data_IF_050729826435
#
_entry.id   IF_050729826435
#
_cell.length_a   1.000
_cell.length_b   1.000
_cell.length_c   1.000
_cell.angle_alpha   90.00
_cell.angle_beta   90.00
_cell.angle_gamma   90.00
#
_symmetry.space_group_name_H-M   'P 1'
#
loop_
_entity.id
_entity.type
_entity.pdbx_description
1 polymer ?
#
# COMPACT_ATOMS: atom_id res chain seq x y z
N UNK A 1 -11.64 -19.37 14.30
CA UNK A 1 -10.68 -19.77 13.05
C UNK A 1 -11.81 -20.54 12.28
N UNK A 2 -11.59 -20.84 11.36
CA UNK A 2 -12.09 -22.10 10.08
C UNK A 2 -13.97 -21.93 10.16
N UNK A 3 -14.43 -21.48 10.75
CA UNK A 3 -15.63 -21.39 10.55
C UNK A 3 -16.61 -20.80 9.75
N UNK A 4 -15.89 -19.52 9.04
CA UNK A 4 -16.15 -19.12 7.73
C UNK A 4 -15.24 -20.27 6.20
N UNK A 5 -14.69 -20.86 6.80
CA UNK A 5 -13.89 -21.60 5.67
C UNK A 5 -14.61 -22.95 5.11
N UNK A 6 -15.80 -23.32 6.47
CA UNK A 6 -16.64 -23.65 6.35
C UNK A 6 -17.46 -24.24 5.21
N UNK A 7 -17.70 -22.90 5.39
CA UNK A 7 -19.28 -21.93 4.56
C UNK A 7 -18.86 -21.75 3.13
N UNK A 8 -17.35 -21.88 2.61
CA UNK A 8 -16.86 -21.78 1.52
C UNK A 8 -16.90 -23.62 0.54
N UNK A 9 -16.88 -23.43 -1.02
CA UNK A 9 -16.80 -25.04 -1.03
C UNK A 9 -15.48 -25.21 -1.93
N UNK A 10 -15.21 -26.64 -0.92
CA UNK A 10 -13.97 -27.76 -0.96
C UNK A 10 -13.21 -27.08 -2.65
N UNK A 11 -13.81 -27.11 -3.38
CA UNK A 11 -13.19 -27.02 -5.08
C UNK A 11 -14.06 -26.26 -5.56
N UNK A 12 -12.87 -25.64 -6.82
CA UNK A 12 -13.39 -24.26 -7.81
C UNK A 12 -15.18 -24.93 -8.62
N UNK A 13 -16.16 -23.95 -8.69
CA UNK A 13 -17.14 -24.34 -9.84
C UNK A 13 -16.74 -25.02 -10.56
N UNK A 14 -17.43 -25.67 -11.16
CA UNK A 14 -17.70 -26.68 -12.71
C UNK A 14 -18.01 -26.23 -13.45
N UNK A 15 -19.07 -25.06 -13.55
CA UNK A 15 -19.96 -24.58 -14.60
C UNK A 15 -20.03 -22.84 -14.37
N UNK A 16 -20.52 -22.08 -14.97
CA UNK A 16 -21.11 -20.05 -14.52
C UNK A 16 -21.71 -20.64 -13.31
N UNK A 17 -21.84 -19.67 -12.97
CA UNK A 17 -23.39 -19.63 -11.70
C UNK A 17 -23.77 -18.11 -12.47
N UNK A 18 -25.39 -17.68 -12.18
CA UNK A 18 -25.88 -16.61 -12.49
C UNK A 18 -25.46 -15.72 -11.61
N UNK A 19 -25.30 -14.17 -11.63
CA UNK A 19 -24.54 -13.27 -11.15
C UNK A 19 -25.58 -12.92 -9.42
N UNK A 20 -26.66 -12.88 -10.25
CA UNK A 20 -27.65 -13.13 -8.81
C UNK A 20 -27.75 -13.76 -7.67
N UNK A 21 -26.84 -15.13 -8.12
CA UNK A 21 -27.01 -16.02 -6.78
C UNK A 21 -25.71 -15.73 -6.18
N UNK A 22 -24.49 -15.51 -7.15
CA UNK A 22 -23.10 -15.18 -6.29
C UNK A 22 -23.63 -14.10 -5.42
N UNK A 23 -24.47 -12.79 -5.73
CA UNK A 23 -24.70 -11.52 -5.18
C UNK A 23 -25.58 -12.32 -3.79
N UNK A 24 -26.10 -13.35 -4.22
CA UNK A 24 -27.19 -13.79 -3.04
C UNK A 24 -26.35 -14.66 -1.67
N UNK A 25 -25.26 -15.29 -2.43
CA UNK A 25 -24.36 -15.78 -1.44
C UNK A 25 -23.47 -15.43 -0.28
N UNK A 26 -22.53 -13.83 -1.62
CA UNK A 26 -21.69 -12.74 -0.75
C UNK A 26 -22.99 -12.26 0.05
N UNK A 27 -23.76 -11.91 -0.02
CA UNK A 27 -25.10 -11.15 1.33
C UNK A 27 -25.08 -11.92 2.47
N UNK A 28 -25.49 -13.08 2.27
CA UNK A 28 -25.42 -14.58 2.97
C UNK A 28 -24.33 -14.56 3.93
N UNK A 29 -23.17 -14.63 3.41
CA UNK A 29 -21.79 -15.37 4.55
C UNK A 29 -20.92 -14.41 4.37
N UNK A 30 -20.63 -13.47 3.64
CA UNK A 30 -19.39 -12.43 3.67
C UNK A 30 -19.91 -11.46 4.92
N UNK A 31 -20.77 -11.01 5.05
CA UNK A 31 -20.99 -9.38 5.71
C UNK A 31 -20.50 -10.17 7.60
N UNK A 32 -21.26 -10.72 8.09
CA UNK A 32 -21.46 -11.49 9.53
C UNK A 32 -19.70 -12.00 9.74
N UNK A 33 -19.36 -12.33 8.57
CA UNK A 33 -17.91 -13.00 9.03
C UNK A 33 -16.85 -11.32 8.60
N UNK A 34 -17.01 -10.14 8.49
CA UNK A 34 -16.40 -9.39 8.21
C UNK A 34 -16.40 -8.53 9.75
N UNK A 35 -15.05 -8.16 9.88
CA UNK A 35 -14.99 -6.87 10.96
C UNK A 35 -15.38 -5.35 10.30
N UNK A 36 -16.28 -4.74 10.63
CA UNK A 36 -16.87 -3.42 10.13
C UNK A 36 -16.38 -2.11 10.42
N UNK A 37 -15.25 -2.05 10.03
CA UNK A 37 -14.07 -0.73 10.13
C UNK A 37 -14.98 0.45 10.05
N UNK A 38 -16.05 0.68 9.71
CA UNK A 38 -17.06 1.79 8.93
C UNK A 38 -18.47 1.99 10.06
N UNK A 39 -18.31 0.92 11.14
CA UNK A 39 -19.38 1.01 12.16
C UNK A 39 -18.91 1.96 13.37
N UNK A 40 -19.89 3.04 13.70
CA UNK A 40 -20.03 4.02 14.63
C UNK A 40 -19.28 3.27 15.66
N UNK A 41 -19.26 2.21 16.37
CA UNK A 41 -18.86 2.00 17.60
C UNK A 41 -17.49 0.85 17.32
N UNK A 42 -16.84 1.26 16.27
CA UNK A 42 -15.05 0.78 15.70
C UNK A 42 -14.13 1.71 16.50
N UNK A 43 -13.79 1.74 17.43
CA UNK A 43 -12.70 2.68 18.18
C UNK A 43 -11.14 1.92 17.89
N UNK A 44 -11.01 1.08 17.11
CA UNK A 44 -9.70 0.53 17.21
C UNK A 44 -9.11 1.00 15.74
N UNK A 45 -7.51 1.35 15.79
CA UNK A 45 -6.81 1.54 14.62
C UNK A 45 -7.37 2.92 14.29
N UNK A 46 -6.92 2.73 12.96
CA UNK A 46 -7.34 3.77 11.50
C UNK A 46 -8.46 3.61 10.89
N UNK A 47 -9.39 3.94 10.85
CA UNK A 47 -10.40 3.46 10.14
C UNK A 47 -10.43 4.44 8.85
N UNK A 48 -10.54 3.37 7.33
CA UNK A 48 -10.48 3.83 6.23
C UNK A 48 -11.80 4.68 6.04
N UNK A 49 -12.20 5.74 5.19
CA UNK A 49 -12.93 6.58 4.42
C UNK A 49 -13.48 5.85 3.35
N UNK A 50 -14.45 5.53 3.24
CA UNK A 50 -14.82 5.60 1.65
C UNK A 50 -16.21 6.41 1.32
N UNK A 51 -15.56 7.44 0.13
CA UNK A 51 -16.79 8.32 -0.33
C UNK A 51 -17.34 7.49 -1.38
N UNK A 52 -18.51 8.07 -1.92
CA UNK A 52 -19.50 7.97 -3.32
C UNK A 52 -18.34 8.10 -4.54
N UNK A 53 -17.96 9.11 -4.45
CA UNK A 53 -16.69 9.84 -5.68
C UNK A 53 -15.54 8.67 -5.57
N UNK A 54 -14.89 8.14 -4.53
CA UNK A 54 -14.06 6.52 -4.58
C UNK A 54 -14.85 5.95 -4.85
N UNK A 55 -16.01 5.41 -4.58
CA UNK A 55 -16.47 4.20 -4.93
C UNK A 55 -16.35 4.31 -6.49
N UNK A 56 -17.37 5.31 -7.07
CA UNK A 56 -17.54 5.43 -8.00
C UNK A 56 -16.10 5.25 -9.27
N UNK A 57 -15.59 6.13 -8.95
CA UNK A 57 -13.87 6.19 -9.44
C UNK A 57 -13.20 4.71 -9.39
N UNK A 58 -13.38 4.18 -8.48
CA UNK A 58 -12.45 2.50 -8.41
C UNK A 58 -13.45 1.51 -8.91
N UNK A 59 -14.56 1.88 -9.17
CA UNK A 59 -15.93 0.97 -10.12
C UNK A 59 -15.09 1.50 -11.92
N UNK A 60 -15.08 3.06 -12.29
CA UNK A 60 -14.52 2.69 -13.58
C UNK A 60 -13.27 2.14 -13.91
N UNK A 61 -12.22 2.23 -12.89
CA UNK A 61 -10.97 2.25 -13.38
C UNK A 61 -10.74 0.78 -13.36
N UNK A 62 -11.59 -0.36 -12.38
CA UNK A 62 -12.20 -1.74 -12.85
C UNK A 62 -12.27 -1.72 -14.15
N UNK A 63 -13.42 -1.32 -14.27
CA UNK A 63 -14.18 -1.36 -15.70
C UNK A 63 -13.39 -1.51 -16.96
N UNK A 64 -12.19 0.08 -16.53
CA UNK A 64 -11.63 -0.03 -17.85
C UNK A 64 -10.03 -0.99 -18.00
N UNK A 65 -10.31 -1.59 -16.95
CA UNK A 65 -9.09 -2.42 -16.74
C UNK A 65 -7.69 -1.86 -16.88
N UNK A 66 -7.61 -0.66 -16.21
CA UNK A 66 -6.18 0.84 -16.66
C UNK A 66 -5.13 0.02 -15.99
N UNK A 67 -3.98 0.07 -16.74
CA UNK A 67 -2.56 -0.96 -16.48
C UNK A 67 -1.89 0.11 -15.91
N UNK A 68 -1.60 1.10 -14.64
CA UNK A 68 -0.89 1.86 -14.62
C UNK A 68 0.43 2.38 -14.57
N UNK A 69 1.06 1.10 -14.76
CA UNK A 69 2.61 0.57 -14.92
C UNK A 69 3.32 1.55 -15.22
N UNK A 70 3.45 2.16 -16.59
CA UNK A 70 4.01 2.61 -17.25
C UNK A 70 3.41 3.93 -18.19
N UNK A 71 3.43 4.93 -17.85
CA UNK A 71 2.90 6.04 -18.77
C UNK A 71 2.67 5.46 -20.42
N UNK A 72 3.31 4.46 -21.06
CA UNK A 72 2.87 4.56 -21.82
C UNK A 72 1.28 3.77 -22.16
N UNK A 73 1.08 3.10 -20.92
CA UNK A 73 0.20 2.01 -21.08
C UNK A 73 -1.36 2.42 -20.55
N UNK A 74 -1.00 4.10 -19.71
CA UNK A 74 -2.03 4.49 -19.29
C UNK A 74 -1.41 5.91 -19.02
N UNK A 75 -0.93 6.85 -20.06
CA UNK A 75 -0.66 8.25 -20.14
C UNK A 75 -1.31 9.42 -18.71
N UNK A 76 -2.67 8.85 -19.08
CA UNK A 76 -4.10 9.46 -18.06
C UNK A 76 -3.83 9.27 -16.62
N UNK A 77 -3.37 8.19 -16.16
CA UNK A 77 -3.33 7.91 -15.19
C UNK A 77 -2.19 8.13 -14.36
N UNK A 78 -0.97 8.24 -14.83
CA UNK A 78 0.22 8.85 -14.81
C UNK A 78 0.09 10.47 -14.56
N UNK A 79 -0.39 10.79 -15.46
CA UNK A 79 -0.26 12.60 -15.72
C UNK A 79 -0.77 13.08 -14.31
N UNK A 80 -2.46 12.13 -14.16
CA UNK A 80 -3.50 12.38 -12.95
C UNK A 80 -2.71 11.81 -11.71
N UNK A 81 -1.84 11.23 -11.61
CA UNK A 81 -0.86 10.73 -10.31
C UNK A 81 -0.02 12.35 -10.43
N UNK A 82 0.60 12.24 -11.15
CA UNK A 82 1.46 14.06 -11.31
C UNK A 82 1.14 14.94 -10.44
N UNK A 83 -0.28 15.59 -10.91
CA UNK A 83 -0.95 16.32 -10.68
C UNK A 83 -1.40 16.18 -9.09
N UNK A 84 -1.89 14.99 -8.73
CA UNK A 84 -2.32 14.89 -7.08
C UNK A 84 -1.19 14.72 -6.60
N UNK A 85 -0.27 14.22 -6.64
CA UNK A 85 1.24 14.35 -5.78
C UNK A 85 1.49 15.78 -5.75
N UNK A 86 1.67 16.83 -6.78
CA UNK A 86 1.86 18.42 -6.93
C UNK A 86 0.93 18.63 -5.72
N UNK A 87 -0.70 18.55 -6.12
CA UNK A 87 -1.75 19.15 -5.19
C UNK A 87 -1.58 18.82 -3.57
N UNK A 88 -0.89 17.42 -3.28
CA UNK A 88 -0.46 16.85 -2.03
C UNK A 88 0.58 18.09 -1.53
N UNK A 89 2.03 18.07 -2.35
CA UNK A 89 3.21 18.99 -1.87
C UNK A 89 2.40 20.23 -1.34
N UNK A 90 1.90 21.15 -2.51
CA UNK A 90 1.27 22.03 -1.66
C UNK A 90 0.44 22.19 -0.59
N UNK A 91 -0.61 21.00 -0.49
CA UNK A 91 -1.52 21.74 0.44
C UNK A 91 -0.37 20.90 2.15
N UNK A 92 0.78 20.36 1.72
CA UNK A 92 1.43 20.49 2.70
C UNK A 92 2.21 21.15 3.28
N UNK A 93 2.67 22.02 2.06
CA UNK A 93 3.14 23.28 2.50
C UNK A 93 4.92 22.88 2.06
N UNK A 94 4.68 21.76 1.42
CA UNK A 94 6.72 21.74 0.89
C UNK A 94 6.53 22.53 -0.79
N UNK A 95 8.00 23.40 -0.66
CA UNK A 95 8.61 23.95 -1.67
C UNK A 95 9.09 23.22 -2.69
N UNK A 96 9.00 23.96 -4.13
CA UNK A 96 8.96 23.12 -5.52
C UNK A 96 10.49 22.57 -5.30
N UNK A 97 9.95 21.10 -6.18
CA UNK A 97 11.61 20.32 -6.63
C UNK A 97 10.96 19.10 -5.48
N UNK A 98 10.03 18.68 -4.39
CA UNK A 98 9.62 17.70 -4.06
C UNK A 98 8.75 17.35 -5.15
N UNK A 99 9.03 15.99 -5.08
CA UNK A 99 8.06 15.16 -6.18
C UNK A 99 7.74 13.58 -4.94
N UNK A 100 7.04 12.87 -5.79
CA UNK A 100 6.72 11.60 -5.11
C UNK A 100 5.95 10.48 -5.95
N UNK A 101 5.29 9.45 -5.73
CA UNK A 101 4.30 8.14 -6.41
C UNK A 101 3.32 7.96 -5.52
N UNK A 102 2.76 7.78 -5.36
CA UNK A 102 1.43 7.12 -4.90
C UNK A 102 1.50 5.29 -4.78
N UNK A 103 1.52 4.98 -3.66
CA UNK A 103 1.66 3.57 -3.38
C UNK A 103 0.22 3.15 -3.05
N UNK A 104 0.37 1.43 -3.31
CA UNK A 104 -0.57 0.72 -2.62
C UNK A 104 -0.85 0.73 -1.33
N UNK A 105 0.35 0.87 -0.37
CA UNK A 105 0.30 1.08 0.92
C UNK A 105 1.44 1.59 1.64
N UNK A 106 0.96 1.89 2.87
CA UNK A 106 2.00 2.79 3.39
C UNK A 106 3.20 2.07 3.98
N UNK A 107 3.07 0.30 3.79
CA UNK A 107 4.84 -0.45 4.23
C UNK A 107 5.40 -0.30 2.90
N UNK A 108 4.74 -0.42 1.31
CA UNK A 108 5.34 0.00 0.57
C UNK A 108 5.80 0.97 0.27
N UNK A 109 5.20 2.27 0.53
CA UNK A 109 5.83 3.74 0.24
C UNK A 109 7.18 3.69 1.71
N UNK A 110 6.87 2.99 2.40
CA UNK A 110 7.89 3.37 3.60
C UNK A 110 9.18 2.12 3.64
N UNK A 111 8.57 1.76 2.84
CA UNK A 111 10.10 0.17 2.06
C UNK A 111 10.84 1.01 0.77
N UNK A 112 9.72 1.71 0.16
CA UNK A 112 10.53 2.54 -0.97
C UNK A 112 11.42 3.86 -0.64
N UNK A 113 10.71 4.56 0.36
CA UNK A 113 11.94 5.47 0.79
C UNK A 113 13.12 5.15 1.72
N UNK A 114 13.45 4.23 2.28
CA UNK A 114 14.35 3.25 2.93
C UNK A 114 15.09 3.01 1.68
N UNK A 115 14.58 2.53 1.05
CA UNK A 115 15.64 2.03 -0.45
C UNK A 115 16.66 3.30 -0.87
N UNK A 116 15.32 4.42 -1.28
CA UNK A 116 16.33 5.58 -1.78
C UNK A 116 16.94 6.11 -1.13
N UNK A 117 16.83 6.05 0.55
CA UNK A 117 17.82 6.84 1.53
C UNK A 117 18.97 6.06 0.86
N UNK A 118 18.50 4.88 1.29
CA UNK A 118 19.85 3.43 1.14
C UNK A 118 20.68 3.87 0.12
N UNK A 119 19.80 4.35 -1.19
CA UNK A 119 20.83 4.26 -2.27
C UNK A 119 21.54 5.55 -2.42
N UNK A 120 21.43 6.64 -1.87
CA UNK A 120 21.05 7.97 -1.75
C UNK A 120 23.06 7.77 -0.70
N UNK A 121 22.53 6.76 0.44
CA UNK A 121 23.84 7.04 1.13
C UNK A 121 25.19 6.63 0.38
N UNK A 122 25.00 5.34 -0.06
CA UNK A 122 25.49 4.73 -0.99
C UNK A 122 26.28 5.33 -2.62
N UNK A 123 25.46 7.04 -2.44
CA UNK A 123 25.94 7.40 -4.23
C UNK A 123 25.36 6.31 -5.17
N UNK A 124 24.38 5.33 -5.00
CA UNK A 124 24.02 4.14 -5.73
C UNK A 124 24.11 3.18 -6.46
N UNK A 125 25.60 3.22 -5.43
CA UNK A 125 26.51 1.84 -5.62
C UNK A 125 25.55 0.65 -5.36
N UNK A 126 24.59 0.77 -4.23
CA UNK A 126 23.74 -0.70 -4.08
C UNK A 126 23.18 -1.50 -5.19
N UNK A 127 22.64 -0.38 -6.04
CA UNK A 127 22.21 -0.68 -7.67
C UNK A 127 22.88 -1.66 -8.62
N UNK A 128 24.32 -1.39 -8.08
CA UNK A 128 25.21 -2.52 -8.90
C UNK A 128 25.73 -2.96 -8.53
N UNK A 129 26.45 -2.69 -7.38
CA UNK A 129 27.39 -3.50 -6.70
C UNK A 129 26.75 -4.49 -5.40
N UNK A 130 25.41 -4.08 -5.14
CA UNK A 130 25.06 -4.69 -4.16
C UNK A 130 25.50 -3.98 -2.41
N UNK A 131 24.68 -4.66 -1.37
CA UNK A 131 24.52 -3.68 -0.05
C UNK A 131 26.14 -4.81 0.78
N UNK A 132 26.93 -5.58 0.37
CA UNK A 132 27.58 -6.32 0.68
C UNK A 132 29.06 -5.48 0.32
N UNK A 133 29.58 -6.05 1.84
CA UNK A 133 30.69 -4.79 1.99
C UNK A 133 31.03 -3.03 1.84
N UNK A 134 29.42 -2.80 1.95
CA UNK A 134 28.93 -1.41 2.10
C UNK A 134 29.27 -1.00 3.27
N UNK A 135 29.69 0.72 3.50
CA UNK A 135 29.65 0.62 5.00
C UNK A 135 28.17 0.63 5.71
N UNK A 136 28.37 0.67 7.30
CA UNK A 136 27.40 0.37 7.76
C UNK A 136 26.44 1.58 7.99
N UNK A 137 24.76 1.35 7.44
CA UNK A 137 24.15 2.39 7.66
C UNK A 137 23.15 2.35 9.07
N UNK A 138 22.84 3.15 9.03
CA UNK A 138 21.54 3.36 10.35
C UNK A 138 21.17 4.19 10.18
N UNK A 139 19.96 4.14 10.85
CA UNK A 139 18.05 4.23 10.67
C UNK A 139 18.03 4.72 11.82
N UNK A 140 17.45 5.73 12.31
CA UNK A 140 16.94 6.84 13.17
C UNK A 140 15.60 7.02 13.18
N UNK A 141 14.51 6.71 14.17
CA UNK A 141 13.29 6.54 14.04
C UNK A 141 12.77 6.71 15.48
N UNK A 142 11.39 7.30 15.56
CA UNK A 142 10.95 7.09 17.54
C UNK A 142 10.63 6.24 17.44
N UNK A 143 10.69 5.23 18.95
CA UNK A 143 9.68 4.66 19.58
C UNK A 143 8.06 4.84 18.72
N UNK A 144 7.47 5.40 18.54
CA UNK A 144 6.35 5.65 18.34
C UNK A 144 5.90 5.48 16.90
N UNK A 145 7.59 5.08 15.90
CA UNK A 145 7.12 4.74 14.79
C UNK A 145 6.44 3.44 14.91
N UNK A 146 5.67 3.76 13.43
CA UNK A 146 4.81 2.33 13.11
C UNK A 146 5.50 1.09 12.67
N UNK A 147 5.43 -0.21 12.35
CA UNK A 147 5.91 -1.25 12.42
C UNK A 147 6.59 -1.69 10.96
N UNK A 148 5.83 -0.61 10.10
CA UNK A 148 6.51 -0.52 8.91
C UNK A 148 7.63 -0.87 8.44
N UNK A 149 8.06 1.08 8.99
CA UNK A 149 9.84 1.03 9.34
C UNK A 149 10.80 -0.05 9.74
N UNK A 150 10.16 -1.04 10.77
CA UNK A 150 11.24 -1.84 10.98
C UNK A 150 11.36 -2.81 10.16
N UNK A 151 9.71 -3.62 9.54
CA UNK A 151 9.69 -4.30 7.97
C UNK A 151 10.88 -3.66 7.04
N UNK A 152 10.78 -2.33 6.68
CA UNK A 152 12.11 -2.11 5.46
C UNK A 152 12.91 -1.87 5.52
N UNK A 153 13.31 -1.51 7.09
CA UNK A 153 14.80 -1.79 7.86
C UNK A 153 15.12 -3.37 7.07
N UNK A 154 14.32 -4.30 7.44
CA UNK A 154 15.24 -5.68 7.51
C UNK A 154 14.98 -6.10 6.47
N UNK A 155 13.88 -5.73 5.22
CA UNK A 155 13.72 -6.19 4.38
C UNK A 155 15.35 -5.23 3.06
N UNK A 156 15.09 -4.14 3.21
CA UNK A 156 16.38 -3.36 2.93
C UNK A 156 17.84 -3.87 3.01
N UNK A 157 17.99 -5.05 3.41
CA UNK A 157 19.50 -5.41 3.98
C UNK A 157 20.27 -4.46 4.84
N UNK A 158 19.52 -3.79 5.36
CA UNK A 158 20.38 -2.45 6.43
C UNK A 158 20.73 -3.59 7.85
N UNK A 159 18.99 -4.50 7.83
CA UNK A 159 19.70 -5.09 9.12
C UNK A 159 19.08 -4.32 10.69
N UNK A 160 18.11 -5.00 11.44
CA UNK A 160 17.16 -4.64 12.61
C UNK A 160 17.68 -4.02 13.58
N UNK A 161 19.71 -4.58 13.53
CA UNK A 161 20.75 -4.05 14.85
C UNK A 161 21.19 -2.46 14.32
N UNK A 162 20.44 -1.93 12.90
CA UNK A 162 20.73 -0.78 12.44
C UNK A 162 19.64 0.10 12.58
N UNK A 163 18.58 -0.62 13.00
CA UNK A 163 17.51 0.67 13.50
C UNK A 163 17.69 0.74 14.60
N UNK A 164 17.71 2.66 14.87
CA UNK A 164 18.28 2.69 16.47
C UNK A 164 16.92 3.95 17.10
N UNK A 165 15.99 3.63 17.56
CA UNK A 165 15.16 3.75 18.16
C UNK A 165 15.21 5.10 19.06
N UNK A 166 14.64 6.53 18.68
CA UNK A 166 14.80 7.61 19.94
C UNK A 166 13.81 7.63 20.74
N UNK A 167 13.67 8.02 22.10
CA UNK A 167 12.44 8.09 22.80
C UNK A 167 12.19 9.74 22.51
#
# INVERSE_FOLDING_TARGET
>A
PGEFRALLPNSPPQSSEPIAEIVADFKRIVPDAMTHWQHPRFFAYFPANASPASILAESFVNAMGAQAMLWQTSPAATEMEQVMVDWLRQALGLREGFTGTIHDTATTATFCAVLTMRERALNFKGLTEGTCGSPRLRIYASTQTHSSVDKSVRLSGIGQDNLIKIE
#
